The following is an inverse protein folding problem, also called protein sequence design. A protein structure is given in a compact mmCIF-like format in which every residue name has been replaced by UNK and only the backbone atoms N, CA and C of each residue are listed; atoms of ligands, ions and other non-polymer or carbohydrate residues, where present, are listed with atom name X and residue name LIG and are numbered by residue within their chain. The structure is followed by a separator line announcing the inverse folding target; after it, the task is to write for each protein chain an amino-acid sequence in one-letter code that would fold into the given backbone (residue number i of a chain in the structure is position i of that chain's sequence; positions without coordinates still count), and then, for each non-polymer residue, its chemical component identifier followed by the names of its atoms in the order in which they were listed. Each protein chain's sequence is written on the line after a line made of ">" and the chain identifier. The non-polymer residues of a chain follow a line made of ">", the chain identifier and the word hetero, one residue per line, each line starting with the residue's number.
data_IF_515085261485
#
_entry.id   IF_515085261485
#
_cell.length_a   1.000
_cell.length_b   1.000
_cell.length_c   1.000
_cell.angle_alpha   90.00
_cell.angle_beta   90.00
_cell.angle_gamma   90.00
#
_symmetry.space_group_name_H-M   'P 1'
#
loop_
_entity.id
_entity.type
_entity.pdbx_description
1 polymer ?
#
# COMPACT_ATOMS: atom_id res chain seq x y z
N UNK A 1 6.17 10.50 -42.76
CA UNK A 1 6.54 11.82 -41.91
C UNK A 1 5.24 11.81 -41.03
N UNK A 2 4.22 12.01 -41.11
CA UNK A 2 3.10 12.28 -40.37
C UNK A 2 3.13 11.44 -39.47
N UNK A 3 2.94 9.81 -39.46
CA UNK A 3 2.81 8.49 -38.65
C UNK A 3 3.93 8.71 -37.75
N UNK A 4 5.18 9.33 -38.31
CA UNK A 4 6.27 9.34 -37.21
C UNK A 4 6.28 10.32 -35.99
N UNK A 5 5.72 11.79 -36.57
CA UNK A 5 5.44 12.61 -35.66
C UNK A 5 4.44 11.90 -34.54
N UNK A 6 3.18 11.58 -34.88
CA UNK A 6 2.21 10.68 -33.90
C UNK A 6 3.04 9.59 -32.95
N UNK A 7 3.61 9.21 -33.34
CA UNK A 7 4.79 8.19 -32.61
C UNK A 7 5.46 8.77 -31.41
N UNK A 8 6.53 9.57 -32.24
CA UNK A 8 7.23 10.76 -31.09
C UNK A 8 6.47 11.43 -29.90
N UNK A 9 5.24 11.99 -30.57
CA UNK A 9 4.07 12.12 -29.59
C UNK A 9 4.02 11.53 -28.76
N UNK A 10 3.53 10.04 -28.73
CA UNK A 10 3.20 9.05 -27.99
C UNK A 10 4.44 8.90 -26.94
N UNK A 11 5.31 8.68 -27.56
CA UNK A 11 7.04 8.12 -26.80
C UNK A 11 6.85 9.20 -25.72
N UNK A 12 7.01 10.59 -26.03
CA UNK A 12 7.04 11.91 -25.18
C UNK A 12 6.07 11.62 -23.92
N UNK A 13 4.53 11.69 -24.81
CA UNK A 13 3.65 11.25 -23.16
C UNK A 13 4.04 10.37 -22.63
N UNK A 14 4.35 9.32 -23.18
CA UNK A 14 4.49 7.92 -22.09
C UNK A 14 5.90 8.41 -21.19
N UNK A 15 7.11 8.21 -21.63
CA UNK A 15 8.27 8.99 -20.91
C UNK A 15 8.12 9.90 -19.92
N UNK A 16 7.15 11.20 -20.25
CA UNK A 16 6.83 12.53 -19.13
C UNK A 16 6.14 11.34 -17.89
N UNK A 17 4.81 10.49 -18.29
CA UNK A 17 4.04 10.15 -17.30
C UNK A 17 5.07 9.00 -16.49
N UNK A 18 5.57 8.35 -17.25
CA UNK A 18 6.24 7.31 -16.37
C UNK A 18 7.56 7.58 -15.30
N UNK A 19 8.05 8.86 -16.00
CA UNK A 19 9.20 10.27 -15.07
C UNK A 19 8.68 10.67 -13.85
N UNK A 20 7.47 10.97 -13.93
CA UNK A 20 6.53 12.17 -13.38
C UNK A 20 7.03 11.85 -11.44
N UNK A 21 6.89 11.24 -11.41
CA UNK A 21 7.12 10.65 -9.61
C UNK A 21 8.48 10.97 -9.56
N UNK A 22 9.32 10.15 -9.95
CA UNK A 22 10.81 10.58 -9.74
C UNK A 22 11.04 12.08 -9.84
N UNK A 23 10.55 12.91 -11.05
CA UNK A 23 10.97 14.10 -11.42
C UNK A 23 10.88 14.79 -10.10
N UNK A 24 9.18 14.76 -9.58
CA UNK A 24 8.96 15.48 -8.31
C UNK A 24 9.54 15.13 -6.98
N UNK A 25 9.69 13.92 -6.66
CA UNK A 25 10.41 13.25 -5.72
C UNK A 25 12.18 13.93 -5.82
N UNK A 26 12.53 14.59 -6.60
CA UNK A 26 13.70 14.95 -6.74
C UNK A 26 13.64 16.57 -6.71
N UNK A 27 12.88 16.96 -7.02
CA UNK A 27 12.18 18.91 -6.97
C UNK A 27 11.95 19.27 -5.68
N UNK A 28 10.88 18.03 -4.40
CA UNK A 28 10.26 18.73 -3.64
C UNK A 28 10.09 17.34 -2.52
N UNK A 29 10.86 17.25 -1.76
CA UNK A 29 10.85 16.05 -0.62
C UNK A 29 9.30 16.10 -0.14
N UNK A 30 8.75 16.99 0.54
CA UNK A 30 7.39 17.27 0.98
C UNK A 30 6.29 16.73 0.04
N UNK A 31 6.41 16.94 -1.39
CA UNK A 31 5.46 16.26 -1.90
C UNK A 31 5.26 14.17 -1.88
N UNK A 32 4.11 14.16 -1.66
CA UNK A 32 3.97 12.77 -1.84
C UNK A 32 3.23 11.98 -3.27
N UNK A 33 4.32 11.13 -3.24
CA UNK A 33 4.31 10.31 -4.50
C UNK A 33 3.87 9.00 -4.31
N UNK A 34 3.48 8.19 -3.15
CA UNK A 34 3.19 7.50 -3.45
C UNK A 34 1.45 6.95 -4.07
N UNK A 35 0.77 7.69 -4.00
CA UNK A 35 -0.51 8.06 -4.96
C UNK A 35 -0.31 7.63 -6.23
N UNK A 36 1.04 7.96 -7.28
CA UNK A 36 1.12 7.49 -8.29
C UNK A 36 1.91 6.18 -8.21
N UNK A 37 2.47 5.69 -7.23
CA UNK A 37 2.53 4.20 -7.43
C UNK A 37 1.41 3.04 -6.74
N UNK A 38 0.37 3.51 -5.96
CA UNK A 38 -0.51 2.96 -6.01
C UNK A 38 -1.61 3.21 -6.85
N UNK A 39 -1.87 3.50 -8.03
CA UNK A 39 -2.57 3.65 -8.81
C UNK A 39 -2.00 2.64 -9.75
N UNK A 40 -1.12 2.57 -10.27
CA UNK A 40 -0.12 1.50 -10.66
C UNK A 40 -0.17 -0.30 -10.23
N UNK A 41 -0.60 -0.05 -8.48
CA UNK A 41 -0.83 -1.69 -8.24
C UNK A 41 -1.86 -2.23 -8.66
N UNK A 42 -1.85 -3.38 -8.91
CA UNK A 42 -2.89 -4.27 -9.73
C UNK A 42 -3.75 -4.72 -8.20
N UNK A 43 -3.20 -4.98 -7.06
CA UNK A 43 -4.31 -4.47 -6.30
C UNK A 43 -5.12 -3.62 -5.42
N UNK A 44 -4.71 -2.69 -6.11
CA UNK A 44 -6.20 -1.34 -5.45
C UNK A 44 -7.48 -2.13 -6.03
N UNK A 45 -7.65 -2.58 -6.95
CA UNK A 45 -8.96 -2.84 -7.11
C UNK A 45 -10.10 -3.14 -5.84
N UNK A 46 -9.52 -3.81 -5.18
CA UNK A 46 -10.77 -4.12 -3.95
C UNK A 46 -10.37 -3.69 -2.48
N UNK A 47 -9.81 -2.26 -2.33
CA UNK A 47 -8.98 -1.80 -0.82
C UNK A 47 -10.22 -0.27 -0.60
N UNK A 48 -11.05 -0.40 -1.15
CA UNK A 48 -11.78 0.28 -0.20
C UNK A 48 -12.57 0.21 0.94
N UNK A 49 -12.21 -1.20 1.75
CA UNK A 49 -12.60 -1.91 2.69
C UNK A 49 -11.84 -2.19 4.22
N UNK A 50 -10.64 -1.53 3.42
CA UNK A 50 -9.32 -1.86 4.53
C UNK A 50 -8.76 -0.92 5.26
N UNK A 51 -8.99 0.34 5.19
CA UNK A 51 -8.17 1.64 5.66
C UNK A 51 -8.03 1.43 7.55
N UNK A 52 -7.76 0.72 7.60
CA UNK A 52 -7.80 0.32 9.41
C UNK A 52 -6.32 -0.21 9.38
N UNK A 53 -5.46 0.42 9.24
CA UNK A 53 -4.11 0.44 10.00
C UNK A 53 -4.50 -0.07 11.64
N UNK A 54 -4.09 -0.99 12.45
CA UNK A 54 -4.42 -1.21 13.64
C UNK A 54 -3.62 -0.39 14.47
N UNK A 55 -2.95 0.59 13.60
CA UNK A 55 -1.42 1.78 14.32
C UNK A 55 -1.79 2.92 14.02
N UNK A 56 -2.57 3.57 13.26
CA UNK A 56 -3.42 4.82 13.18
C UNK A 56 -3.82 5.60 13.98
N UNK A 57 -2.57 6.02 15.29
CA UNK A 57 -3.13 7.25 16.07
C UNK A 57 -3.35 8.06 15.46
N UNK A 58 -4.52 9.26 15.88
CA UNK A 58 -4.94 10.44 15.31
C UNK A 58 -4.57 11.09 14.02
N UNK A 59 -5.54 11.89 13.72
CA UNK A 59 -6.50 12.78 14.41
C UNK A 59 -8.06 12.78 13.29
N UNK A 60 -9.08 12.00 13.94
CA UNK A 60 -10.37 12.62 12.65
C UNK A 60 -10.95 13.83 14.14
N UNK A 61 -10.79 14.83 14.00
CA UNK A 61 -11.62 15.75 15.14
C UNK A 61 -12.99 15.91 14.14
N UNK A 62 -13.97 15.00 14.38
CA UNK A 62 -15.44 15.41 13.67
C UNK A 62 -16.06 14.76 14.22
N UNK A 63 -16.48 15.31 15.76
CA UNK A 63 -18.10 15.04 15.50
C UNK A 63 -18.41 14.29 16.92
N UNK A 64 -18.72 14.21 17.92
CA UNK A 64 -20.27 14.79 18.91
C UNK A 64 -20.34 13.38 19.47
N UNK A 65 -20.61 13.11 20.84
CA UNK A 65 -21.10 12.77 21.62
C UNK A 65 -21.52 11.40 21.94
N UNK A 66 -20.25 10.91 22.76
CA UNK A 66 -20.45 9.55 23.22
C UNK A 66 -19.84 9.46 24.92
N UNK A 67 -20.73 9.61 25.82
CA UNK A 67 -20.30 9.20 27.09
C UNK A 67 -19.35 7.88 27.41
N UNK A 68 -18.68 8.67 28.36
CA UNK A 68 -17.65 7.76 28.31
C UNK A 68 -18.22 6.65 29.58
N UNK A 69 -18.49 5.68 29.58
CA UNK A 69 -18.96 4.60 30.83
C UNK A 69 -17.71 3.89 30.80
N UNK A 70 -16.86 3.70 31.88
CA UNK A 70 -16.16 2.94 32.34
C UNK A 70 -15.16 2.29 31.28
N UNK A 71 -13.67 2.61 30.94
CA UNK A 71 -12.71 2.18 30.10
C UNK A 71 -12.21 1.12 30.85
N UNK A 72 -12.90 -0.36 30.33
CA UNK A 72 -12.12 -1.31 30.72
C UNK A 72 -10.42 -1.74 30.45
N UNK A 73 -9.85 -1.74 31.49
CA UNK A 73 -8.42 -1.59 31.78
C UNK A 73 -7.81 -2.57 31.03
N UNK A 74 -7.45 -2.32 30.07
CA UNK A 74 -6.63 -3.13 29.24
C UNK A 74 -4.95 -3.35 29.97
N UNK A 75 -5.21 -4.68 30.74
CA UNK A 75 -3.99 -5.44 31.40
C UNK A 75 -2.80 -5.49 30.48
N UNK A 76 -1.65 -5.80 30.81
CA UNK A 76 -0.54 -5.98 29.59
C UNK A 76 -0.68 -7.34 29.96
N UNK A 77 -0.48 -8.22 28.96
CA UNK A 77 -0.83 -9.77 28.93
C UNK A 77 0.64 -10.41 28.36
N UNK A 78 1.78 -10.70 28.87
CA UNK A 78 3.01 -11.75 28.65
C UNK A 78 2.25 -12.89 27.76
N UNK A 79 3.14 -12.50 25.98
CA UNK A 79 2.73 -14.06 25.11
C UNK A 79 3.52 -14.92 25.14
N UNK A 80 2.70 -15.85 25.75
CA UNK A 80 2.96 -16.91 26.17
C UNK A 80 3.08 -18.22 24.34
N UNK A 81 3.62 -17.39 23.26
CA UNK A 81 3.05 -18.61 22.40
C UNK A 81 3.87 -19.86 22.45
N UNK A 82 3.45 -20.66 22.00
CA UNK A 82 4.29 -21.93 21.40
C UNK A 82 5.60 -21.46 20.73
N UNK A 83 6.27 -22.46 20.54
CA UNK A 83 7.41 -22.38 19.52
C UNK A 83 6.95 -22.31 17.90
N UNK A 84 7.24 -21.49 16.98
CA UNK A 84 7.13 -22.16 15.84
C UNK A 84 7.68 -23.29 15.77
N UNK A 85 7.35 -24.32 15.01
CA UNK A 85 7.66 -25.32 14.57
C UNK A 85 8.65 -24.97 13.25
N UNK A 86 9.99 -24.81 13.36
CA UNK A 86 11.20 -24.10 12.38
C UNK A 86 11.03 -25.39 11.46
N UNK A 87 10.45 -26.35 11.06
CA UNK A 87 10.48 -27.41 10.34
C UNK A 87 8.99 -28.00 9.59
N UNK A 88 8.30 -26.45 9.42
CA UNK A 88 7.19 -26.83 8.15
C UNK A 88 8.22 -26.47 6.85
N UNK A 89 9.26 -27.90 6.50
CA UNK A 89 9.18 -28.03 5.23
C UNK A 89 8.27 -28.58 4.63
N UNK A 90 7.60 -27.89 3.98
CA UNK A 90 6.47 -28.47 3.14
C UNK A 90 7.15 -28.66 1.41
N UNK A 91 7.31 -30.12 1.47
CA UNK A 91 7.86 -30.14 -0.03
C UNK A 91 7.63 -29.26 -1.04
N UNK A 92 8.08 -28.60 -2.21
CA UNK A 92 7.84 -28.02 -2.67
C UNK A 92 6.67 -29.35 -3.62
N UNK A 93 5.54 -28.55 -4.25
CA UNK A 93 4.86 -29.58 -5.24
C UNK A 93 5.72 -29.98 -6.53
N UNK A 94 5.12 -31.38 -6.51
CA UNK A 94 6.06 -31.91 -7.53
C UNK A 94 5.18 -30.89 -8.84
N UNK A 95 6.05 -31.21 -9.86
CA UNK A 95 6.00 -30.41 -11.18
C UNK A 95 5.44 -31.61 -11.69
N UNK A 96 4.13 -32.24 -12.11
CA UNK A 96 3.77 -33.01 -13.39
C UNK A 96 3.86 -32.02 -14.90
N UNK A 97 4.99 -32.36 -15.38
CA UNK A 97 5.37 -31.86 -16.74
C UNK A 97 4.77 -33.10 -17.86
N UNK A 98 3.51 -32.58 -18.18
CA UNK A 98 3.06 -33.62 -19.07
C UNK A 98 2.74 -32.55 -20.68
#
# INVERSE_FOLDING_TARGET
>A
MKKQITAIFFLVLFMGLMSAPSVIAVLDDSVDTSIFYSIAEEEESGKTKNMLSPFSLENHDFLDGFDYTDLQKFGYYFKNYPKPHLNLISPPPDFIII
#
